data_IF_327073339931
#
_entry.id   IF_327073339931
#
_cell.length_a   1.000
_cell.length_b   1.000
_cell.length_c   1.000
_cell.angle_alpha   90.00
_cell.angle_beta   90.00
_cell.angle_gamma   90.00
#
_symmetry.space_group_name_H-M   'P 1'
#
loop_
_entity.id
_entity.type
_entity.pdbx_description
1 polymer ?
#
# COMPACT_ATOMS: atom_id res chain seq x y z
N UNK A 1 1.70 -14.00 -30.01
CA UNK A 1 2.42 -12.88 -28.79
C UNK A 1 1.44 -11.74 -28.12
N UNK A 2 1.09 -12.24 -26.84
CA UNK A 2 -0.01 -11.63 -26.29
C UNK A 2 0.63 -10.18 -25.92
N UNK A 3 -0.23 -9.08 -25.90
CA UNK A 3 0.46 -7.55 -25.58
C UNK A 3 -0.06 -7.27 -24.38
N UNK A 4 1.24 -6.21 -24.16
CA UNK A 4 0.79 -5.61 -22.21
C UNK A 4 -0.64 -4.91 -22.84
N UNK A 5 -1.48 -4.91 -21.40
CA UNK A 5 -2.37 -4.10 -22.00
C UNK A 5 -2.81 -3.85 -20.14
N UNK A 6 -3.66 -2.64 -19.92
CA UNK A 6 -4.18 -2.35 -18.41
C UNK A 6 -6.08 -2.09 -18.98
N UNK A 7 -6.24 -2.35 -17.65
CA UNK A 7 -8.29 -1.24 -18.09
C UNK A 7 -8.63 -1.56 -17.45
N UNK A 8 -8.65 0.01 -16.45
CA UNK A 8 -9.70 -0.02 -15.16
C UNK A 8 -10.79 0.76 -15.08
N UNK A 9 -11.78 0.11 -14.55
CA UNK A 9 -13.36 0.59 -14.17
C UNK A 9 -13.59 0.76 -12.96
N UNK A 10 -14.45 1.41 -12.64
CA UNK A 10 -15.55 1.95 -11.61
C UNK A 10 -16.70 1.28 -11.67
N UNK A 11 -17.05 -0.02 -10.49
CA UNK A 11 -18.59 -0.45 -10.85
C UNK A 11 -19.37 -0.10 -9.70
N UNK A 12 -19.33 1.03 -8.93
CA UNK A 12 -19.90 1.32 -8.04
C UNK A 12 -19.34 2.46 -7.18
N UNK A 13 -19.76 4.24 -6.92
CA UNK A 13 -19.75 4.35 -5.81
C UNK A 13 -20.21 5.60 -5.05
N UNK A 14 -20.09 5.85 -3.96
CA UNK A 14 -21.33 6.58 -2.61
C UNK A 14 -19.84 7.73 -1.55
N UNK A 15 -20.28 8.18 -1.17
CA UNK A 15 -19.58 9.29 -0.07
C UNK A 15 -18.42 8.60 0.32
N UNK A 16 -18.15 7.40 0.64
CA UNK A 16 -17.22 6.48 1.64
C UNK A 16 -16.85 5.41 1.31
N UNK A 17 -17.75 5.14 -0.14
CA UNK A 17 -17.20 3.63 -0.54
C UNK A 17 -17.37 3.61 -2.32
N UNK A 18 -16.31 3.00 -2.68
CA UNK A 18 -15.59 2.56 -4.15
C UNK A 18 -15.95 1.01 -4.72
N UNK A 19 -16.50 0.37 -5.11
CA UNK A 19 -16.38 -0.83 -5.79
C UNK A 19 -15.41 -0.49 -7.40
N UNK A 20 -14.52 -0.90 -7.40
CA UNK A 20 -13.95 -0.79 -9.05
C UNK A 20 -13.28 -2.03 -9.42
N UNK A 21 -12.47 -2.30 -10.25
CA UNK A 21 -12.12 -3.48 -10.49
C UNK A 21 -10.59 -2.74 -11.81
N UNK A 22 -9.53 -3.71 -11.83
CA UNK A 22 -8.74 -3.26 -12.83
C UNK A 22 -8.22 -5.02 -13.51
N UNK A 23 -8.05 -4.98 -15.18
CA UNK A 23 -7.49 -5.72 -15.94
C UNK A 23 -6.07 -5.60 -16.50
N UNK A 24 -5.46 -6.76 -16.38
CA UNK A 24 -4.02 -6.38 -16.94
C UNK A 24 -3.78 -7.61 -17.46
N UNK A 25 -2.52 -7.63 -18.21
CA UNK A 25 -1.69 -8.36 -18.96
C UNK A 25 -0.45 -7.96 -18.95
N UNK A 26 0.71 -8.30 -18.12
CA UNK A 26 1.88 -7.65 -18.22
C UNK A 26 3.12 -9.19 -18.61
N UNK A 27 4.09 -8.67 -19.16
CA UNK A 27 4.88 -9.78 -19.62
C UNK A 27 6.32 -8.83 -19.20
N UNK A 28 7.44 -10.25 -18.85
CA UNK A 28 8.73 -9.16 -18.98
C UNK A 28 8.91 -9.27 -18.04
N UNK A 29 10.37 -9.08 -16.70
CA UNK A 29 11.03 -8.35 -16.17
C UNK A 29 10.02 -8.45 -14.68
N UNK A 30 10.46 -9.16 -13.98
CA UNK A 30 9.20 -9.68 -12.63
C UNK A 30 9.78 -8.81 -11.63
N UNK A 31 10.50 -7.94 -11.68
CA UNK A 31 11.06 -7.21 -10.67
C UNK A 31 10.80 -5.88 -10.72
N UNK A 32 10.21 -5.02 -11.97
CA UNK A 32 10.02 -4.12 -11.83
C UNK A 32 8.21 -4.12 -11.80
N UNK A 33 7.65 -2.85 -10.68
CA UNK A 33 5.83 -2.73 -11.25
C UNK A 33 5.34 -1.90 -12.63
N UNK A 34 4.73 -2.27 -12.94
CA UNK A 34 4.33 -2.09 -14.54
C UNK A 34 2.85 -0.92 -14.15
N UNK A 35 2.58 -0.57 -13.24
CA UNK A 35 1.37 -0.13 -12.91
C UNK A 35 0.91 0.08 -11.09
N UNK A 36 0.57 1.08 -11.00
CA UNK A 36 -0.70 1.32 -9.15
C UNK A 36 -1.90 1.39 -9.93
N UNK A 37 -2.83 0.74 -10.48
CA UNK A 37 -4.52 1.06 -10.32
C UNK A 37 -4.63 1.00 -8.95
N UNK A 38 -5.12 2.22 -8.52
CA UNK A 38 -5.72 2.39 -7.00
C UNK A 38 -6.85 3.72 -7.08
N UNK A 39 -7.60 3.16 -5.66
CA UNK A 39 -8.60 4.13 -5.57
C UNK A 39 -7.98 5.14 -4.37
N UNK A 40 -7.88 6.38 -4.63
CA UNK A 40 -7.71 7.33 -3.90
C UNK A 40 -8.06 8.40 -3.17
N UNK A 41 -8.26 8.51 -1.42
CA UNK A 41 -8.75 9.33 -1.03
C UNK A 41 -8.93 10.65 -1.10
N UNK A 42 -9.63 11.76 -1.23
CA UNK A 42 -9.64 13.16 -1.41
C UNK A 42 -10.12 13.84 -0.16
N UNK A 43 -8.82 14.26 0.32
CA UNK A 43 -8.82 15.03 1.63
C UNK A 43 -7.72 16.44 1.32
N UNK A 44 -7.60 17.22 2.42
CA UNK A 44 -6.57 18.30 2.73
C UNK A 44 -5.78 17.70 3.42
N UNK A 45 -4.25 18.05 3.08
CA UNK A 45 -3.32 17.16 3.67
C UNK A 45 -3.38 17.59 5.64
N UNK A 46 -2.86 16.56 6.43
CA UNK A 46 -3.37 16.95 7.45
C UNK A 46 -2.08 16.04 8.61
N UNK A 47 -1.78 17.00 9.60
CA UNK A 47 -0.95 16.78 10.18
C UNK A 47 -0.85 14.48 11.22
N UNK A 48 -0.41 14.13 11.24
CA UNK A 48 -0.23 12.93 12.09
C UNK A 48 -1.11 13.26 13.51
N UNK A 49 -0.23 14.00 14.28
CA UNK A 49 -1.22 14.51 15.50
C UNK A 49 -1.94 14.74 15.21
N UNK A 50 -3.05 15.32 14.78
CA UNK A 50 -4.43 15.58 14.58
C UNK A 50 -4.92 14.59 14.19
N UNK A 51 -4.69 13.41 13.70
CA UNK A 51 -5.31 12.13 13.22
C UNK A 51 -5.68 11.25 14.53
N UNK A 52 -6.92 11.20 14.29
CA UNK A 52 -7.22 10.13 15.90
C UNK A 52 -7.29 8.64 15.40
N UNK A 53 -8.14 8.56 13.87
CA UNK A 53 -8.10 7.63 13.19
C UNK A 53 -8.55 7.58 11.55
N UNK A 54 -7.82 6.52 11.04
CA UNK A 54 -8.37 6.19 8.98
C UNK A 54 -9.15 4.89 9.07
N UNK A 55 -10.29 4.92 9.43
CA UNK A 55 -11.24 3.70 9.65
C UNK A 55 -10.79 3.10 8.21
N UNK A 56 -10.91 1.75 8.01
CA UNK A 56 -10.69 1.50 6.39
C UNK A 56 -11.80 0.62 6.30
N UNK A 57 -12.39 -0.29 5.40
CA UNK A 57 -12.55 -1.86 4.95
C UNK A 57 -11.62 -2.03 3.17
N UNK A 58 -11.37 -3.26 3.09
CA UNK A 58 -10.84 -3.48 2.03
C UNK A 58 -10.93 -4.89 1.74
N UNK A 59 -12.00 -4.87 0.81
CA UNK A 59 -12.75 -6.55 0.60
C UNK A 59 -12.31 -7.12 -1.15
N UNK A 60 -11.15 -7.90 -1.68
CA UNK A 60 -11.40 -7.94 -3.05
C UNK A 60 -11.14 -9.28 -3.59
N UNK A 61 -11.65 -9.34 -4.68
CA UNK A 61 -10.79 -10.90 -5.30
C UNK A 61 -10.10 -10.62 -6.40
N UNK A 62 -9.15 -11.87 -6.74
CA UNK A 62 -8.37 -12.16 -7.49
C UNK A 62 -8.47 -12.91 -8.46
N UNK A 63 -8.44 -12.84 -10.02
CA UNK A 63 -8.92 -13.88 -11.06
C UNK A 63 -7.87 -14.01 -11.73
N UNK A 64 -6.96 -14.83 -12.23
CA UNK A 64 -5.61 -15.03 -12.84
C UNK A 64 -5.66 -16.31 -13.52
N UNK A 65 -4.91 -16.14 -14.68
CA UNK A 65 -4.27 -17.63 -15.51
C UNK A 65 -2.72 -17.41 -15.61
N UNK A 66 -2.51 -18.36 -15.13
CA UNK A 66 -0.72 -18.42 -15.25
C UNK A 66 -0.21 -18.24 -14.25
N UNK A 67 0.91 -17.62 -14.28
CA UNK A 67 1.76 -16.96 -13.62
C UNK A 67 1.55 -15.39 -12.93
N UNK A 68 1.01 -15.14 -11.90
CA UNK A 68 1.16 -14.11 -11.22
C UNK A 68 2.24 -13.23 -10.22
N UNK A 69 2.93 -12.06 -10.35
CA UNK A 69 3.69 -11.49 -9.45
C UNK A 69 2.96 -10.22 -9.28
N UNK A 70 2.34 -10.05 -7.88
CA UNK A 70 1.70 -8.75 -7.83
C UNK A 70 1.30 -8.45 -6.20
N UNK A 71 1.16 -7.46 -5.69
CA UNK A 71 0.82 -6.85 -4.41
C UNK A 71 -0.59 -6.59 -4.39
N UNK A 72 -1.51 -6.79 -3.69
CA UNK A 72 -1.97 -5.75 -2.60
C UNK A 72 -2.51 -4.83 -2.09
N UNK A 73 -2.18 -3.64 -1.68
CA UNK A 73 -1.93 -2.29 -1.05
C UNK A 73 -2.03 -1.53 -1.12
N UNK A 74 -2.43 -0.83 0.50
CA UNK A 74 -2.67 0.20 0.60
C UNK A 74 -1.09 1.14 0.51
N UNK A 75 -0.77 2.49 0.35
CA UNK A 75 0.09 3.22 -0.16
C UNK A 75 -0.59 4.35 0.34
N UNK A 76 1.04 5.09 1.36
CA UNK A 76 0.23 6.45 1.71
C UNK A 76 1.45 7.21 1.83
N UNK A 77 1.24 8.76 1.56
CA UNK A 77 2.76 9.29 1.70
C UNK A 77 2.61 10.49 2.72
N UNK A 78 3.87 10.62 3.20
CA UNK A 78 4.02 12.03 4.17
C UNK A 78 5.11 12.98 3.69
N UNK A 79 5.29 14.00 4.38
CA UNK A 79 6.00 15.18 4.08
C UNK A 79 6.43 16.24 5.76
N UNK A 80 7.04 16.67 5.64
CA UNK A 80 7.29 17.40 6.85
C UNK A 80 6.36 18.77 6.42
N UNK A 81 5.53 19.15 5.44
CA UNK A 81 4.64 20.13 5.39
C UNK A 81 3.65 19.77 4.17
N UNK A 82 2.48 20.25 4.57
CA UNK A 82 1.58 19.87 3.64
C UNK A 82 1.31 19.86 1.99
N UNK A 83 2.24 20.90 1.63
CA UNK A 83 2.03 20.69 0.09
C UNK A 83 4.12 20.46 -0.12
N UNK A 84 4.88 19.81 0.91
CA UNK A 84 6.00 19.28 0.40
C UNK A 84 6.26 17.99 -0.60
N UNK A 85 7.22 17.89 -0.75
CA UNK A 85 7.77 16.36 -1.52
C UNK A 85 7.57 15.46 -0.96
N UNK A 86 7.28 14.16 -0.65
CA UNK A 86 7.46 12.68 -0.41
C UNK A 86 8.82 12.58 0.48
N UNK A 87 8.43 12.56 1.75
CA UNK A 87 9.68 11.93 2.44
C UNK A 87 10.22 10.64 2.86
N UNK A 88 8.34 9.87 3.46
CA UNK A 88 7.97 9.13 3.40
C UNK A 88 7.11 8.14 3.07
N UNK A 89 6.74 6.93 2.19
CA UNK A 89 5.84 6.61 1.83
C UNK A 89 5.46 4.90 2.48
N UNK A 90 4.33 4.86 3.24
CA UNK A 90 4.14 3.94 4.15
C UNK A 90 3.04 2.53 2.87
N UNK A 91 3.30 1.56 3.01
CA UNK A 91 2.62 0.55 2.46
C UNK A 91 2.04 -0.59 3.41
N UNK A 92 0.95 -0.74 3.06
CA UNK A 92 0.47 -2.02 3.65
C UNK A 92 -0.01 -2.98 2.77
N UNK A 93 0.75 -4.07 2.53
CA UNK A 93 0.42 -5.29 1.68
C UNK A 93 -0.21 -6.08 1.98
N UNK A 94 -1.06 -6.15 1.90
CA UNK A 94 -2.49 -7.61 2.34
C UNK A 94 -2.36 -8.56 1.53
N UNK A 95 -1.70 -8.43 0.60
CA UNK A 95 -0.96 -9.87 -0.39
C UNK A 95 0.20 -9.29 -1.30
N UNK A 96 1.46 -10.44 -1.39
CA UNK A 96 2.47 -10.63 -1.71
C UNK A 96 2.09 -11.98 -2.63
N UNK A 97 2.28 -11.79 -3.98
CA UNK A 97 2.00 -12.71 -4.87
C UNK A 97 3.06 -13.32 -5.86
N UNK A 98 2.92 -14.69 -5.74
CA UNK A 98 4.26 -15.23 -6.85
C UNK A 98 5.64 -14.46 -6.36
N UNK A 99 5.79 -14.62 -5.45
CA UNK A 99 7.37 -13.93 -5.01
C UNK A 99 7.42 -12.16 -4.95
N UNK A 100 6.30 -11.52 -5.70
CA UNK A 100 6.32 -9.93 -4.73
C UNK A 100 7.04 -9.76 -3.64
N UNK A 101 8.10 -8.71 -3.57
CA UNK A 101 8.22 -8.19 -2.52
C UNK A 101 9.24 -6.64 -2.40
N UNK A 102 8.93 -6.52 -1.18
CA UNK A 102 8.90 -5.26 -0.97
C UNK A 102 9.93 -4.32 -1.11
N UNK A 103 10.11 -2.82 -0.97
CA UNK A 103 11.90 -2.46 -0.97
C UNK A 103 12.12 -2.78 0.36
N UNK A 104 13.61 -3.28 0.63
CA UNK A 104 14.28 -3.25 1.34
C UNK A 104 15.67 -3.18 1.39
N UNK A 105 16.13 -2.70 2.08
CA UNK A 105 17.81 -1.97 2.20
C UNK A 105 18.30 -3.53 2.90
N UNK A 106 17.90 -4.02 3.81
CA UNK A 106 18.59 -5.61 3.92
C UNK A 106 18.24 -6.61 3.53
N UNK A 107 16.86 -6.77 3.31
CA UNK A 107 15.99 -7.89 3.31
C UNK A 107 15.55 -8.90 4.36
N UNK A 108 15.88 -7.89 5.75
CA UNK A 108 15.35 -8.54 6.41
C UNK A 108 14.04 -7.96 7.02
N UNK A 109 12.89 -8.10 8.39
CA UNK A 109 12.07 -8.08 8.62
C UNK A 109 11.75 -7.44 10.07
N UNK A 110 11.05 -6.65 10.74
CA UNK A 110 10.59 -6.98 12.04
C UNK A 110 8.98 -7.88 11.88
N UNK A 111 8.98 -8.31 12.64
CA UNK A 111 7.52 -8.97 13.23
C UNK A 111 6.82 -8.49 13.95
N UNK A 112 5.67 -7.84 13.59
CA UNK A 112 4.53 -7.33 14.24
C UNK A 112 3.20 -7.77 14.09
N UNK A 113 2.21 -7.39 15.01
CA UNK A 113 0.49 -7.33 14.57
C UNK A 113 -0.48 -6.40 14.59
N UNK A 114 -1.11 -6.28 13.96
CA UNK A 114 -1.85 -4.48 13.58
C UNK A 114 -2.66 -4.96 13.25
N UNK A 115 -4.16 -4.70 13.87
CA UNK A 115 -5.48 -5.21 13.17
C UNK A 115 -5.96 -6.30 13.45
N UNK A 116 -5.36 -7.36 14.13
CA UNK A 116 -4.94 -8.80 14.27
C UNK A 116 -4.93 -9.57 12.73
N UNK A 117 -3.85 -9.23 12.23
CA UNK A 117 -3.00 -9.77 11.29
C UNK A 117 -1.72 -9.27 11.29
N UNK A 118 -0.84 -10.28 11.06
CA UNK A 118 0.49 -10.40 11.67
C UNK A 118 1.13 -9.83 10.24
N UNK A 119 2.03 -8.59 10.66
CA UNK A 119 3.16 -8.07 9.22
C UNK A 119 4.26 -8.22 9.43
N UNK A 120 5.05 -8.52 9.01
CA UNK A 120 6.28 -8.37 8.48
C UNK A 120 6.61 -6.91 8.26
N UNK A 121 7.32 -6.58 8.93
CA UNK A 121 7.81 -4.91 8.42
C UNK A 121 9.14 -5.11 7.72
N UNK A 122 9.21 -4.27 6.66
CA UNK A 122 10.35 -4.00 5.52
C UNK A 122 10.78 -2.34 5.70
N UNK A 123 11.81 -1.99 5.33
CA UNK A 123 12.36 -0.59 5.01
C UNK A 123 13.52 -0.44 4.12
N UNK A 124 13.67 1.06 3.02
CA UNK A 124 14.54 1.14 2.10
C UNK A 124 13.76 1.99 1.52
N UNK A 125 15.03 2.97 0.47
CA UNK A 125 15.00 3.51 -0.10
C UNK A 125 14.46 3.66 -1.22
N UNK A 126 13.48 4.95 -2.03
CA UNK A 126 13.18 4.84 -3.26
C UNK A 126 13.46 6.40 -3.83
N UNK A 127 14.64 6.39 -4.26
CA UNK A 127 15.17 7.72 -4.45
C UNK A 127 15.14 8.19 -2.87
N UNK A 128 14.95 9.73 -3.31
CA UNK A 128 14.76 10.60 -1.55
C UNK A 128 13.89 10.17 -0.73
N UNK A 129 13.18 8.86 -0.70
CA UNK A 129 12.21 8.48 -0.05
C UNK A 129 12.20 7.53 0.36
N UNK A 130 11.89 7.34 1.40
CA UNK A 130 12.09 6.35 2.92
C UNK A 130 10.41 5.28 2.97
N UNK A 131 10.68 4.24 1.83
CA UNK A 131 9.43 3.66 2.04
C UNK A 131 9.48 2.16 3.43
N UNK A 132 8.21 2.74 3.68
CA UNK A 132 8.30 1.20 5.27
C UNK A 132 7.25 0.41 4.49
N UNK A 133 7.12 -0.65 4.48
CA UNK A 133 6.13 -1.49 3.88
C UNK A 133 6.05 -2.60 5.23
N UNK A 134 4.35 -2.61 5.41
CA UNK A 134 4.17 -3.94 6.32
C UNK A 134 3.61 -4.93 5.42
N UNK A 135 4.25 -6.23 4.90
CA UNK A 135 3.22 -7.05 4.31
C UNK A 135 3.10 -8.23 5.54
N UNK A 136 1.64 -8.16 5.23
CA UNK A 136 1.25 -9.31 5.79
C UNK A 136 1.67 -11.03 5.67
N UNK A 137 1.27 -11.73 6.80
CA UNK A 137 2.08 -13.23 6.60
C UNK A 137 1.45 -14.05 5.38
N UNK A 138 0.08 -14.17 5.49
CA UNK A 138 -0.59 -14.35 5.07
C UNK A 138 -1.43 -13.50 4.04
N UNK A 139 -2.15 -13.76 2.68
CA UNK A 139 -3.45 -13.31 2.26
C UNK A 139 -4.53 -12.81 2.89
N UNK A 140 -4.74 -11.49 3.01
CA UNK A 140 -5.57 -11.12 3.60
C UNK A 140 -6.61 -10.46 2.37
N UNK A 141 -7.86 -11.08 2.01
CA UNK A 141 -8.55 -11.12 1.10
C UNK A 141 -9.96 -10.29 1.54
N UNK A 142 -9.94 -9.91 2.77
CA UNK A 142 -11.03 -9.30 4.10
C UNK A 142 -10.50 -8.40 4.66
N UNK A 143 -10.11 -6.90 4.50
CA UNK A 143 -9.04 -6.02 6.11
C UNK A 143 -9.99 -5.33 6.46
N UNK A 144 -10.37 -5.43 7.94
CA UNK A 144 -11.04 -4.02 8.05
C UNK A 144 -10.35 -3.56 9.29
N UNK A 145 -10.06 -2.29 9.61
CA UNK A 145 -8.62 -1.73 10.86
C UNK A 145 -9.04 0.09 10.67
N UNK A 146 -7.86 0.05 11.52
CA UNK A 146 -7.31 1.57 11.18
C UNK A 146 -6.02 1.71 10.83
N UNK A 147 -5.79 2.62 10.00
CA UNK A 147 -4.81 2.69 9.32
C UNK A 147 -3.75 3.43 9.94
N UNK A 148 -4.36 4.45 10.99
CA UNK A 148 -3.87 5.36 11.70
C UNK A 148 -2.79 4.25 12.89
N UNK A 149 -3.09 2.91 13.24
CA UNK A 149 -2.53 1.85 14.19
C UNK A 149 -0.52 1.66 13.59
N UNK A 150 -1.11 1.83 11.79
CA UNK A 150 0.39 2.00 11.45
C UNK A 150 1.59 3.02 11.90
N UNK A 151 0.89 3.75 11.61
CA UNK A 151 1.65 5.21 12.10
C UNK A 151 1.84 5.56 13.67
N UNK A 152 1.17 4.68 13.88
CA UNK A 152 1.43 4.81 15.41
C UNK A 152 2.84 4.19 16.16
N UNK A 153 2.69 2.06 14.88
CA UNK A 153 3.77 1.70 15.66
C UNK A 153 4.92 2.42 15.27
N UNK A 154 4.91 2.93 13.69
CA UNK A 154 6.26 3.99 13.24
C UNK A 154 6.82 4.60 14.18
N UNK A 155 5.85 5.41 14.85
CA UNK A 155 6.22 6.63 15.49
C UNK A 155 6.81 5.97 17.06
N UNK A 156 6.24 5.07 17.77
CA UNK A 156 6.79 4.36 18.73
C UNK A 156 7.93 3.19 18.89
N UNK A 157 8.14 2.48 17.36
CA UNK A 157 8.87 1.93 17.34
C UNK A 157 10.24 2.29 16.33
N UNK A 158 9.83 2.70 15.35
CA UNK A 158 10.87 3.48 14.29
C UNK A 158 11.72 4.45 14.52
N UNK A 159 10.52 5.70 15.39
CA UNK A 159 10.97 6.81 15.63
C UNK A 159 10.67 8.00 14.36
N UNK A 160 9.39 7.47 14.45
CA UNK A 160 8.82 8.21 12.90
C UNK A 160 8.07 9.78 13.77
N UNK A 161 8.19 10.84 13.08
CA UNK A 161 7.70 12.24 13.09
C UNK A 161 6.18 12.21 13.48
N UNK A 162 5.37 12.21 14.20
CA UNK A 162 3.41 12.43 14.41
C UNK A 162 3.72 14.13 13.67
N UNK A 163 4.62 15.04 13.73
CA UNK A 163 4.78 16.08 12.59
C UNK A 163 4.28 16.14 11.64
N UNK A 164 4.51 14.75 10.63
CA UNK A 164 4.54 14.74 9.44
C UNK A 164 3.17 14.78 9.11
N UNK A 165 2.91 15.19 8.01
CA UNK A 165 1.90 15.67 6.90
C UNK A 165 1.49 14.72 6.11
N UNK A 166 0.30 14.02 6.52
CA UNK A 166 0.01 12.88 5.31
C UNK A 166 -0.90 13.21 4.32
N UNK A 167 -0.36 12.92 2.70
CA UNK A 167 -1.30 13.81 1.89
C UNK A 167 -1.65 12.94 1.09
N UNK A 168 -1.37 11.68 1.28
CA UNK A 168 -1.70 10.82 0.31
C UNK A 168 -2.17 9.56 1.27
N UNK A 169 -3.49 9.07 0.71
CA UNK A 169 -3.57 7.70 1.14
C UNK A 169 -4.72 6.97 0.37
N UNK A 170 -4.14 5.78 -0.55
CA UNK A 170 -4.11 5.23 -1.69
C UNK A 170 -4.90 3.67 -1.11
N UNK A 171 -5.48 3.01 -1.98
CA UNK A 171 -5.67 1.33 -2.18
C UNK A 171 -5.65 1.06 -3.61
N UNK A 172 -4.54 -0.02 -3.76
CA UNK A 172 -4.78 -0.44 -4.99
C UNK A 172 -3.73 -2.13 -5.19
N UNK A 173 -2.71 -2.10 -6.82
CA UNK A 173 -2.58 -3.49 -6.91
C UNK A 173 -1.28 -3.00 -7.60
N UNK A 174 0.36 -3.67 -7.70
CA UNK A 174 0.91 -3.20 -7.97
C UNK A 174 1.37 -4.70 -9.14
N UNK A 175 0.86 -4.53 -10.31
CA UNK A 175 1.24 -6.31 -10.88
C UNK A 175 2.66 -5.94 -11.25
N UNK A 176 3.84 -6.98 -11.63
CA UNK A 176 5.01 -6.80 -11.76
C UNK A 176 4.79 -7.64 -13.31
N UNK A 177 4.36 -9.08 -13.66
CA UNK A 177 4.09 -9.60 -13.88
C UNK A 177 2.87 -10.67 -14.46
#
# INVERSE_FOLDING_TARGET
>A
MQRPAVSTGVDSSSSSTVAWHTNCTWVGASSNVKSYANAALKFDAVQLSAVSSIPTTMEYSLEYSGTIVADVSYDMFTASTSSGSNEFEIMIWLAALGGAGPISSTGSSVATTIANTEFSLYSGLNGDTTVYSFVASDTVKSFSGDLMDFFTYLIDKEGFSSSQYLNTVQAGTEPFT
#
